data_IF_015773078537
#
_entry.id   IF_015773078537
#
_cell.length_a   1.000
_cell.length_b   1.000
_cell.length_c   1.000
_cell.angle_alpha   90.00
_cell.angle_beta   90.00
_cell.angle_gamma   90.00
#
_symmetry.space_group_name_H-M   'P 1'
#
loop_
_entity.id
_entity.type
_entity.pdbx_description
1 polymer ?
#
# COMPACT_ATOMS: atom_id res chain seq x y z
N UNK A 1 -17.61 4.02 -3.06
CA UNK A 1 -18.63 4.96 -1.84
C UNK A 1 -17.61 6.31 -2.12
N UNK A 2 -18.78 7.46 -1.16
CA UNK A 2 -19.26 8.63 -1.77
C UNK A 2 -19.01 9.43 -0.72
N UNK A 3 -17.97 10.70 -0.50
CA UNK A 3 -18.07 12.10 0.45
C UNK A 3 -17.40 10.89 1.62
N UNK A 4 -16.97 10.16 1.97
CA UNK A 4 -16.77 9.09 3.20
C UNK A 4 -15.71 10.50 4.02
N UNK A 5 -16.02 10.99 5.12
CA UNK A 5 -15.34 11.24 5.99
C UNK A 5 -15.31 11.05 7.67
N UNK A 6 -14.43 11.25 8.54
CA UNK A 6 -14.18 10.70 9.81
C UNK A 6 -12.96 11.69 10.40
N UNK A 7 -13.68 12.15 11.59
CA UNK A 7 -12.69 12.50 12.73
C UNK A 7 -12.55 11.99 14.03
N UNK A 8 -11.22 12.12 14.31
CA UNK A 8 -11.03 11.39 15.47
C UNK A 8 -10.60 12.95 16.71
N UNK A 9 -11.96 13.17 17.73
CA UNK A 9 -11.84 14.30 18.41
C UNK A 9 -11.09 15.42 17.04
N UNK A 10 -10.18 16.09 16.94
CA UNK A 10 -9.81 17.30 16.50
C UNK A 10 -9.02 17.19 15.03
N UNK A 11 -8.52 15.87 14.92
CA UNK A 11 -7.92 15.26 13.74
C UNK A 11 -8.85 14.67 12.87
N UNK A 12 -9.25 15.29 11.41
CA UNK A 12 -9.72 15.08 9.87
C UNK A 12 -9.02 14.12 9.64
N UNK A 13 -9.23 12.94 9.69
CA UNK A 13 -8.60 11.31 9.59
C UNK A 13 -8.86 11.29 8.26
N UNK A 14 -9.80 11.54 7.68
CA UNK A 14 -10.76 11.58 6.28
C UNK A 14 -11.48 12.89 6.02
N UNK A 15 -11.10 13.13 5.04
CA UNK A 15 -11.88 14.31 3.95
C UNK A 15 -12.50 13.92 2.78
N UNK A 16 -13.59 14.17 2.42
CA UNK A 16 -14.46 14.02 1.44
C UNK A 16 -14.21 12.67 0.78
N UNK A 17 -13.82 11.57 1.35
CA UNK A 17 -12.96 10.37 0.38
C UNK A 17 -14.28 9.69 -0.49
N UNK A 18 -13.91 10.07 -1.98
CA UNK A 18 -14.53 9.40 -3.20
C UNK A 18 -14.31 7.80 -3.92
N UNK A 19 -14.10 7.03 -3.88
CA UNK A 19 -13.39 5.78 -4.36
C UNK A 19 -14.68 4.91 -5.09
N UNK A 20 -14.02 4.50 -6.48
CA UNK A 20 -14.59 3.32 -6.84
C UNK A 20 -13.81 2.31 -7.32
N UNK A 21 -13.85 0.86 -6.64
CA UNK A 21 -13.51 -0.38 -7.22
C UNK A 21 -13.99 -1.24 -7.89
N UNK A 22 -13.65 -1.64 -8.44
CA UNK A 22 -14.57 -2.81 -9.40
C UNK A 22 -13.78 -3.92 -9.72
N UNK A 23 -14.97 -5.22 -9.98
CA UNK A 23 -14.82 -6.57 -9.17
C UNK A 23 -13.50 -6.99 -10.04
N UNK A 24 -12.56 -7.85 -9.24
CA UNK A 24 -11.63 -8.54 -9.11
C UNK A 24 -10.46 -7.79 -9.75
N UNK A 25 -10.55 -6.61 -9.64
CA UNK A 25 -9.22 -6.01 -8.99
C UNK A 25 -8.14 -5.97 -7.97
N UNK A 26 -6.82 -5.37 -8.53
CA UNK A 26 -6.25 -5.13 -7.42
C UNK A 26 -5.95 -3.73 -7.15
N UNK A 27 -6.28 -3.53 -6.35
CA UNK A 27 -6.45 -1.54 -5.92
C UNK A 27 -5.64 -1.44 -4.93
N UNK A 28 -4.85 -0.63 -5.24
CA UNK A 28 -3.65 -0.10 -4.08
C UNK A 28 -4.03 1.37 -3.48
N UNK A 29 -4.15 1.12 -2.38
CA UNK A 29 -4.21 2.73 -1.10
C UNK A 29 -2.76 3.32 -0.96
N UNK A 30 -2.18 4.15 -1.45
CA UNK A 30 -0.35 4.60 -1.72
C UNK A 30 -0.63 6.04 -0.93
N UNK A 31 -0.33 5.99 0.66
CA UNK A 31 0.42 7.28 1.36
C UNK A 31 1.30 6.80 2.29
N UNK A 32 1.83 7.56 3.09
CA UNK A 32 2.68 7.87 4.15
C UNK A 32 1.74 7.40 5.23
N UNK A 33 2.31 7.02 6.67
CA UNK A 33 1.65 6.75 8.16
C UNK A 33 0.80 8.11 7.67
N UNK A 34 -0.47 8.10 8.88
CA UNK A 34 -1.06 8.92 8.78
C UNK A 34 -1.96 9.22 7.89
N UNK A 35 -2.02 8.76 7.08
CA UNK A 35 -2.65 9.66 5.45
C UNK A 35 -4.08 9.31 5.38
N UNK A 36 -4.23 8.01 6.78
CA UNK A 36 -5.86 8.11 6.72
C UNK A 36 -6.38 6.33 6.36
N UNK A 37 -5.47 6.19 5.46
CA UNK A 37 -5.62 4.30 4.65
C UNK A 37 -6.11 3.57 5.66
N UNK A 38 -5.66 3.15 6.84
CA UNK A 38 -6.17 2.28 7.99
C UNK A 38 -7.77 2.48 8.29
N UNK A 39 -7.94 3.91 8.55
CA UNK A 39 -9.25 4.32 9.12
C UNK A 39 -10.10 4.30 7.68
N UNK A 40 -9.89 4.48 6.46
CA UNK A 40 -10.91 3.51 5.62
C UNK A 40 -11.32 2.47 5.12
N UNK A 41 -9.73 1.53 5.59
CA UNK A 41 -10.28 0.17 5.91
C UNK A 41 -11.02 -0.18 6.46
N UNK A 42 -10.98 0.11 8.08
CA UNK A 42 -11.78 -0.28 8.93
C UNK A 42 -13.36 0.14 8.84
N UNK A 43 -13.33 1.23 8.06
CA UNK A 43 -15.03 1.85 7.24
C UNK A 43 -15.45 0.75 6.78
N UNK A 44 -14.84 0.24 5.24
CA UNK A 44 -15.00 -0.52 4.61
C UNK A 44 -15.20 -2.23 4.82
N UNK A 45 -14.96 -2.58 6.29
CA UNK A 45 -14.38 -3.47 6.84
C UNK A 45 -15.61 -3.40 7.79
N UNK A 46 -16.89 -2.82 7.96
CA UNK A 46 -17.27 -2.41 9.02
C UNK A 46 -16.49 -2.55 10.70
N UNK A 47 -15.76 -1.64 10.53
CA UNK A 47 -15.14 -1.97 12.31
C UNK A 47 -15.17 -0.83 12.31
N UNK A 48 -15.02 0.56 11.63
CA UNK A 48 -15.52 1.59 12.44
C UNK A 48 -16.54 2.52 11.04
N UNK A 49 -17.34 3.20 11.80
CA UNK A 49 -18.38 4.00 11.29
C UNK A 49 -17.82 5.66 10.73
N UNK A 50 -17.96 5.63 9.81
CA UNK A 50 -17.82 7.14 8.93
C UNK A 50 -18.42 8.14 9.49
N UNK A 51 -18.30 9.36 9.55
CA UNK A 51 -18.92 10.27 9.94
C UNK A 51 -19.73 11.31 9.49
N UNK A 52 -19.49 10.80 7.84
CA UNK A 52 -19.85 11.52 6.29
C UNK A 52 -20.04 10.20 5.50
N UNK A 53 -20.64 10.52 4.39
CA UNK A 53 -20.88 10.38 3.52
C UNK A 53 -21.43 8.43 3.45
N UNK A 54 -21.28 7.84 2.50
CA UNK A 54 -21.64 6.50 2.27
C UNK A 54 -20.58 5.74 2.07
N UNK A 55 -20.32 4.36 2.60
CA UNK A 55 -19.71 3.20 1.51
C UNK A 55 -20.43 1.97 1.53
N UNK A 56 -20.30 1.54 0.93
CA UNK A 56 -21.20 0.68 -0.04
C UNK A 56 -19.93 -1.00 -0.19
N UNK A 57 -20.04 -2.10 -0.01
CA UNK A 57 -19.14 -3.36 0.00
C UNK A 57 -20.23 -4.09 -0.70
N UNK A 58 -19.83 -4.69 -2.23
CA UNK A 58 -20.41 -5.54 -3.02
C UNK A 58 -21.85 -5.14 -2.70
N UNK A 59 -22.34 -3.96 -3.20
CA UNK A 59 -23.66 -3.21 -3.53
C UNK A 59 -24.29 -2.92 -2.26
N UNK A 60 -23.57 -3.50 -0.70
CA UNK A 60 -24.26 -3.57 0.45
C UNK A 60 -24.00 -2.16 1.16
N UNK A 61 -24.92 -1.62 1.78
CA UNK A 61 -24.53 -0.59 2.92
C UNK A 61 -23.90 -1.22 3.90
N UNK A 62 -22.76 -0.28 4.16
CA UNK A 62 -21.48 -0.55 5.35
C UNK A 62 -22.30 -0.72 6.62
N UNK A 63 -23.73 -0.02 6.90
CA UNK A 63 -24.08 0.39 7.96
C UNK A 63 -25.29 -0.49 8.41
N UNK A 64 -25.81 -0.82 7.61
CA UNK A 64 -27.36 -1.87 7.70
C UNK A 64 -26.96 -3.23 7.11
N UNK A 65 -25.99 -3.31 6.04
CA UNK A 65 -26.16 -4.98 6.03
C UNK A 65 -24.30 -4.97 6.59
N UNK A 66 -24.02 -4.44 7.81
CA UNK A 66 -22.43 -4.60 8.16
C UNK A 66 -22.25 -6.63 7.97
N UNK A 67 -23.65 -7.29 8.58
CA UNK A 67 -23.24 -8.42 8.97
C UNK A 67 -23.17 -9.38 8.28
N UNK A 68 -23.56 -8.94 7.09
CA UNK A 68 -23.65 -9.97 5.67
C UNK A 68 -22.04 -9.27 5.27
N UNK A 69 -22.07 -8.06 5.12
CA UNK A 69 -20.30 -7.84 4.73
C UNK A 69 -19.34 -8.36 5.04
N UNK A 70 -19.69 -8.63 6.71
CA UNK A 70 -18.04 -9.49 7.11
C UNK A 70 -18.14 -10.89 6.91
N UNK A 71 -19.48 -11.61 6.15
CA UNK A 71 -18.97 -12.76 6.05
C UNK A 71 -18.57 -13.20 4.67
N UNK A 72 -18.36 -11.78 3.87
CA UNK A 72 -17.73 -11.77 2.40
C UNK A 72 -16.36 -10.96 2.21
N UNK A 73 -16.03 -10.83 3.32
CA UNK A 73 -14.81 -9.92 3.21
C UNK A 73 -13.61 -10.41 3.96
N UNK A 74 -12.70 -10.63 3.32
CA UNK A 74 -10.90 -10.97 4.52
C UNK A 74 -10.70 -9.65 4.82
N UNK A 75 -10.08 -9.64 5.93
CA UNK A 75 -9.51 -8.37 6.56
C UNK A 75 -8.03 -8.88 7.07
N UNK A 76 -7.22 -8.52 6.91
CA UNK A 76 -5.62 -8.15 7.49
C UNK A 76 -4.97 -7.24 7.87
N UNK A 77 -5.32 -6.77 9.16
CA UNK A 77 -4.98 -5.76 9.80
C UNK A 77 -3.02 -5.44 9.29
N UNK A 78 -3.10 -3.90 9.01
CA UNK A 78 -1.48 -3.93 9.83
C UNK A 78 -0.35 -4.44 10.81
N UNK A 79 -1.06 -4.79 11.85
CA UNK A 79 -0.49 -5.70 12.98
C UNK A 79 -0.83 -6.90 13.48
N UNK A 80 0.29 -7.45 13.46
CA UNK A 80 0.08 -9.18 13.49
C UNK A 80 -1.18 -9.13 14.48
N UNK A 81 -2.43 -9.78 13.82
CA UNK A 81 -3.44 -9.88 14.94
C UNK A 81 -4.23 -11.64 15.29
N UNK A 82 -3.13 -12.21 14.48
CA UNK A 82 -3.24 -13.94 15.14
C UNK A 82 -3.22 -14.36 16.55
N UNK A 83 -3.39 -15.17 16.99
CA UNK A 83 -3.46 -15.35 18.74
C UNK A 83 -1.38 -16.18 18.44
N UNK A 84 -1.24 -15.28 19.00
CA UNK A 84 0.31 -15.65 18.73
C UNK A 84 1.24 -17.05 20.02
N UNK A 85 -0.19 -17.68 20.84
CA UNK A 85 0.11 -18.46 21.64
C UNK A 85 -0.51 -20.14 21.21
N UNK A 86 -1.47 -19.75 19.82
CA UNK A 86 -2.03 -20.80 19.19
C UNK A 86 -0.56 -21.48 18.39
N UNK A 87 -1.03 -22.78 17.84
CA UNK A 87 0.16 -22.85 16.55
C UNK A 87 -0.94 -22.15 15.44
N UNK A 88 -0.27 -22.52 14.35
CA UNK A 88 -0.26 -22.58 12.80
C UNK A 88 -2.19 -23.05 12.58
N UNK A 89 -1.96 -24.31 12.70
CA UNK A 89 -3.39 -25.25 12.62
C UNK A 89 -4.34 -24.81 13.59
N UNK A 90 -4.09 -24.13 14.51
CA UNK A 90 -5.31 -23.69 15.44
C UNK A 90 -6.05 -22.72 15.09
N UNK A 91 -4.68 -21.27 15.10
CA UNK A 91 -5.09 -20.36 14.17
C UNK A 91 -6.03 -20.59 12.90
N UNK A 92 -5.75 -21.19 12.00
CA UNK A 92 -6.57 -21.88 10.83
C UNK A 92 -8.06 -21.89 11.10
N UNK A 93 -7.94 -23.54 12.35
CA UNK A 93 -9.07 -24.36 12.68
C UNK A 93 -9.82 -22.88 13.25
N UNK A 94 -9.44 -22.22 14.32
CA UNK A 94 -10.39 -21.14 15.02
C UNK A 94 -11.08 -20.23 13.74
N UNK A 95 -10.42 -19.52 12.69
CA UNK A 95 -11.26 -18.82 11.60
C UNK A 95 -11.82 -19.86 11.41
N UNK A 96 -11.76 -20.72 10.59
CA UNK A 96 -12.84 -21.71 9.82
C UNK A 96 -13.61 -22.27 10.89
N UNK A 97 -13.69 -22.14 12.12
CA UNK A 97 -15.03 -22.47 13.10
C UNK A 97 -15.67 -21.13 13.19
N UNK A 98 -14.94 -20.10 13.12
CA UNK A 98 -15.96 -18.39 13.29
C UNK A 98 -16.65 -18.43 12.47
N UNK A 99 -16.30 -18.80 10.93
CA UNK A 99 -16.96 -18.56 9.55
C UNK A 99 -17.85 -19.53 9.23
N UNK A 100 -17.83 -20.99 10.18
CA UNK A 100 -18.49 -22.24 10.02
C UNK A 100 -18.34 -22.75 8.70
N UNK A 101 -17.04 -22.63 8.37
CA UNK A 101 -16.24 -23.68 7.62
C UNK A 101 -15.33 -24.51 8.32
N UNK A 102 -14.38 -25.18 7.33
CA UNK A 102 -13.61 -26.18 7.80
C UNK A 102 -12.24 -25.70 6.65
N UNK A 103 -11.50 -26.23 7.59
CA UNK A 103 -9.87 -26.12 6.48
C UNK A 103 -10.01 -26.80 5.52
N UNK A 104 -10.19 -28.46 5.65
CA UNK A 104 -10.39 -28.98 4.19
C UNK A 104 -11.48 -28.07 2.92
N UNK A 105 -12.52 -27.99 3.39
CA UNK A 105 -13.76 -27.06 2.52
C UNK A 105 -12.94 -26.10 1.65
N UNK A 106 -12.09 -25.42 2.17
CA UNK A 106 -11.71 -24.47 1.44
C UNK A 106 -10.11 -24.29 1.11
N UNK A 107 -9.44 -25.95 1.48
CA UNK A 107 -7.67 -25.54 1.32
C UNK A 107 -7.27 -25.60 0.43
N UNK A 108 -8.04 -25.48 -1.29
CA UNK A 108 -8.09 -25.41 -2.31
C UNK A 108 -7.28 -24.18 -2.74
N UNK A 109 -7.63 -23.15 -1.76
CA UNK A 109 -8.44 -21.53 -1.90
C UNK A 109 -6.82 -21.22 -1.16
N UNK A 110 -6.36 -21.78 -0.13
CA UNK A 110 -5.45 -21.60 0.58
C UNK A 110 -4.04 -22.39 0.13
N UNK A 111 -4.52 -23.32 -0.32
CA UNK A 111 -3.00 -23.95 -0.46
C UNK A 111 -1.53 -23.82 -0.79
N UNK A 112 -1.72 -22.96 -1.73
CA UNK A 112 -0.43 -22.33 -2.51
C UNK A 112 0.18 -21.50 -1.72
N UNK A 113 -0.39 -21.03 -0.33
CA UNK A 113 0.16 -19.89 0.28
C UNK A 113 0.07 -21.12 1.79
N UNK A 114 -0.65 -21.97 2.02
CA UNK A 114 -0.43 -22.47 3.41
C UNK A 114 0.33 -23.87 3.12
N UNK A 115 0.95 -24.33 2.42
CA UNK A 115 1.95 -25.45 2.02
C UNK A 115 3.11 -25.23 2.23
N UNK A 116 3.37 -23.92 2.07
CA UNK A 116 4.70 -23.35 2.74
C UNK A 116 4.84 -23.10 4.04
N UNK A 117 3.80 -23.11 4.73
CA UNK A 117 3.70 -22.94 6.41
C UNK A 117 3.65 -24.31 7.09
N UNK A 118 2.90 -24.92 6.42
CA UNK A 118 2.55 -26.43 6.79
C UNK A 118 3.18 -27.24 7.10
N UNK A 119 4.40 -27.38 6.88
CA UNK A 119 5.71 -28.00 7.74
C UNK A 119 5.82 -27.34 9.19
N UNK A 120 5.44 -26.03 9.59
CA UNK A 120 5.17 -25.90 10.75
C UNK A 120 4.58 -25.91 11.61
N UNK A 121 2.82 -26.29 11.47
CA UNK A 121 1.21 -26.45 11.76
C UNK A 121 1.76 -26.69 13.00
N UNK A 122 2.33 -27.13 13.96
CA UNK A 122 2.64 -27.64 15.14
C UNK A 122 3.29 -25.96 16.11
N UNK A 123 3.91 -25.24 15.21
CA UNK A 123 4.53 -24.34 15.65
C UNK A 123 3.30 -23.19 16.18
N UNK A 124 3.86 -22.28 16.96
CA UNK A 124 2.88 -21.40 17.77
C UNK A 124 3.66 -20.09 17.00
N UNK A 125 2.25 -19.15 16.48
CA UNK A 125 2.56 -18.75 15.77
C UNK A 125 3.27 -17.45 16.14
N UNK A 126 3.83 -17.09 17.20
CA UNK A 126 4.23 -16.28 17.96
C UNK A 126 6.00 -16.38 17.65
N UNK A 127 6.32 -17.77 16.94
CA UNK A 127 7.94 -17.88 16.80
C UNK A 127 7.63 -18.04 15.18
N UNK A 128 6.96 -17.78 14.37
CA UNK A 128 6.78 -17.55 13.11
C UNK A 128 7.90 -16.55 12.78
N UNK A 129 8.83 -16.49 11.80
CA UNK A 129 9.20 -15.32 10.75
C UNK A 129 7.99 -14.26 10.33
N UNK A 130 8.69 -13.27 10.36
CA UNK A 130 7.63 -12.08 9.77
C UNK A 130 6.82 -12.31 8.28
N UNK A 131 7.65 -13.09 7.37
CA UNK A 131 7.03 -13.59 5.88
C UNK A 131 6.05 -14.99 6.23
N UNK A 132 6.32 -15.79 7.62
CA UNK A 132 5.82 -16.75 7.49
C UNK A 132 4.22 -16.26 8.08
N UNK A 133 4.30 -15.28 9.46
CA UNK A 133 2.78 -14.79 10.05
C UNK A 133 2.28 -13.98 9.15
N UNK A 134 2.84 -13.65 7.80
CA UNK A 134 1.71 -13.02 6.76
C UNK A 134 1.46 -14.15 5.97
N UNK A 135 1.76 -14.82 5.55
CA UNK A 135 1.62 -16.08 4.94
C UNK A 135 0.29 -16.61 6.11
N UNK A 136 0.59 -16.96 7.24
CA UNK A 136 -0.90 -17.46 8.20
C UNK A 136 -1.65 -16.39 8.31
N UNK A 137 -1.16 -15.13 8.50
CA UNK A 137 -2.58 -13.99 8.10
C UNK A 137 -3.82 -13.80 6.95
N UNK A 138 -2.73 -14.33 6.04
CA UNK A 138 -3.25 -14.43 4.57
C UNK A 138 -4.08 -14.95 4.46
N UNK A 139 -3.55 -16.50 5.08
CA UNK A 139 -4.66 -17.88 4.90
C UNK A 139 -5.40 -18.16 6.05
N UNK A 140 -5.66 -17.18 7.03
CA UNK A 140 -6.27 -16.85 8.21
C UNK A 140 -7.68 -16.31 7.57
N UNK A 141 -7.32 -14.92 6.27
CA UNK A 141 -8.30 -13.82 5.95
C UNK A 141 -8.84 -14.44 4.63
N UNK A 142 -8.57 -15.68 4.15
CA UNK A 142 -8.94 -16.43 3.16
C UNK A 142 -9.97 -17.82 3.19
N UNK A 143 -10.04 -18.14 4.49
CA UNK A 143 -10.50 -19.88 4.35
C UNK A 143 -11.68 -19.41 4.44
N UNK A 144 -12.34 -18.63 4.74
CA UNK A 144 -14.14 -18.54 4.34
C UNK A 144 -14.58 -17.69 2.70
N UNK A 145 -13.53 -17.96 1.75
CA UNK A 145 -13.63 -17.75 0.55
C UNK A 145 -14.27 -16.31 0.27
N UNK A 146 -13.86 -14.95 0.61
CA UNK A 146 -14.35 -13.68 0.54
C UNK A 146 -14.21 -13.66 -0.72
N UNK A 147 -14.90 -12.76 -0.90
CA UNK A 147 -15.69 -12.00 -2.61
C UNK A 147 -14.35 -10.42 -2.12
N UNK A 148 -14.15 -9.81 -1.73
CA UNK A 148 -12.97 -8.79 -1.25
C UNK A 148 -12.31 -9.17 -0.35
N UNK A 149 -10.98 -9.01 -0.41
CA UNK A 149 -9.80 -9.10 0.48
C UNK A 149 -9.51 -7.24 0.44
N UNK A 150 -9.37 -6.78 2.37
CA UNK A 150 -8.78 -5.65 2.75
C UNK A 150 -7.40 -6.10 3.23
N UNK A 151 -6.26 -5.71 2.86
CA UNK A 151 -4.76 -5.53 3.70
C UNK A 151 -4.07 -4.47 3.71
N UNK A 152 -3.86 -4.18 5.26
CA UNK A 152 -3.49 -2.73 5.67
C UNK A 152 -1.99 -3.24 5.96
N UNK A 153 -0.87 -2.70 4.94
CA UNK A 153 0.12 -2.82 5.28
C UNK A 153 0.73 -4.22 5.09
N UNK A 154 0.41 -4.80 3.98
CA UNK A 154 0.92 -6.65 4.47
C UNK A 154 2.38 -7.12 4.53
N UNK A 155 2.73 -6.41 3.74
CA UNK A 155 4.64 -6.35 3.61
C UNK A 155 5.41 -5.46 4.56
N UNK A 156 4.95 -4.65 5.22
CA UNK A 156 5.68 -3.96 6.67
C UNK A 156 6.20 -4.91 7.48
N UNK A 157 7.60 -4.75 7.50
CA UNK A 157 8.74 -5.38 8.19
C UNK A 157 8.80 -6.75 7.74
N UNK A 158 8.85 -7.31 6.36
CA UNK A 158 9.19 -8.41 5.79
C UNK A 158 10.20 -7.98 4.93
N UNK A 159 10.62 -9.27 4.86
CA UNK A 159 12.19 -8.98 3.94
C UNK A 159 12.21 -8.83 2.63
N UNK A 160 13.02 -8.46 1.64
CA UNK A 160 12.48 -8.37 0.24
C UNK A 160 12.03 -9.79 -0.54
N UNK A 161 12.29 -11.13 -0.43
CA UNK A 161 12.43 -11.83 -0.83
C UNK A 161 11.17 -12.56 -0.73
N UNK A 162 10.59 -12.54 0.67
CA UNK A 162 8.85 -12.95 1.19
C UNK A 162 8.23 -11.85 0.42
N UNK A 163 8.57 -10.40 0.62
CA UNK A 163 7.37 -9.43 -0.45
C UNK A 163 7.27 -9.44 -1.49
N UNK A 164 7.88 -10.38 -2.44
CA UNK A 164 8.26 -10.24 -3.85
C UNK A 164 7.03 -11.55 -4.02
N UNK A 165 7.21 -12.90 -2.79
CA UNK A 165 6.53 -13.95 -3.06
C UNK A 165 5.39 -13.58 -2.47
N UNK A 166 4.72 -12.11 -1.99
CA UNK A 166 3.16 -12.36 -0.92
C UNK A 166 3.01 -11.52 -2.27
N UNK A 167 3.51 -10.58 -2.78
CA UNK A 167 2.45 -10.09 -4.36
C UNK A 167 1.98 -11.13 -5.33
N UNK A 168 3.56 -12.11 -5.46
CA UNK A 168 2.91 -12.85 -6.90
C UNK A 168 1.75 -14.17 -6.18
N UNK A 169 1.53 -14.22 -4.37
CA UNK A 169 0.34 -14.29 -4.50
C UNK A 169 -1.02 -13.72 -4.39
N UNK A 170 -0.48 -12.54 -4.03
CA UNK A 170 -1.99 -11.37 -4.55
C UNK A 170 -2.23 -11.54 -5.86
N UNK A 171 -1.01 -11.51 -7.11
CA UNK A 171 -1.72 -11.60 -8.27
C UNK A 171 -2.61 -12.71 -8.63
N UNK A 172 -2.06 -14.53 -8.14
CA UNK A 172 -2.70 -15.13 -7.81
C UNK A 172 -4.24 -15.68 -7.83
N UNK A 173 -4.69 -14.81 -6.53
CA UNK A 173 -5.68 -14.79 -5.78
C UNK A 173 -6.81 -13.80 -7.10
N UNK A 174 -6.01 -12.58 -7.10
CA UNK A 174 -6.81 -12.02 -8.13
C UNK A 174 -7.27 -12.31 -9.52
N UNK A 175 -6.25 -13.22 -10.23
CA UNK A 175 -6.67 -14.79 -11.14
C UNK A 175 -7.69 -15.20 -10.86
N UNK A 176 -7.90 -15.80 -9.61
CA UNK A 176 -9.06 -16.27 -9.57
C UNK A 176 -10.66 -15.74 -8.81
N UNK A 177 -10.51 -14.37 -9.55
CA UNK A 177 -11.72 -13.52 -9.49
C UNK A 177 -11.76 -12.59 -7.72
N UNK A 178 -10.86 -12.83 -6.99
CA UNK A 178 -10.76 -12.29 -5.93
C UNK A 178 -10.85 -10.35 -5.88
N UNK A 179 -11.70 -9.70 -5.88
CA UNK A 179 -11.06 -8.15 -5.41
C UNK A 179 -9.98 -7.84 -4.36
N UNK A 180 -8.87 -7.45 -4.74
CA UNK A 180 -8.43 -6.95 -3.30
C UNK A 180 -8.07 -5.50 -3.08
N UNK A 181 -8.02 -5.06 -2.15
CA UNK A 181 -7.59 -3.93 -1.80
C UNK A 181 -6.63 -3.63 -0.83
N UNK A 182 -5.08 -3.56 -1.38
CA UNK A 182 -4.09 -3.66 -0.31
C UNK A 182 -3.37 -1.69 -0.31
N UNK A 183 -3.39 -1.47 1.17
CA UNK A 183 -2.69 -0.44 1.80
C UNK A 183 -1.07 -0.31 1.57
N UNK A 184 -0.31 0.45 1.21
CA UNK A 184 1.14 0.50 1.17
C UNK A 184 1.74 2.15 1.25
N UNK A 185 3.28 1.97 2.27
CA UNK A 185 3.53 3.63 2.01
C UNK A 185 4.73 3.18 0.78
N UNK A 186 5.10 2.20 0.13
CA UNK A 186 6.31 1.76 -0.66
C UNK A 186 5.45 1.89 -2.35
N UNK A 187 6.01 2.79 -3.09
CA UNK A 187 6.20 2.81 -4.22
C UNK A 187 6.16 2.28 -5.03
N UNK A 188 7.36 1.33 -4.79
CA UNK A 188 7.56 0.54 -5.62
C UNK A 188 6.70 -0.95 -5.65
N UNK A 189 5.68 -0.96 -4.72
CA UNK A 189 4.68 -2.08 -4.35
C UNK A 189 3.20 -1.71 -5.59
N UNK A 190 3.37 -0.24 -5.61
CA UNK A 190 2.17 0.68 -6.15
C UNK A 190 2.30 -0.06 -7.68
N UNK A 191 3.67 -0.41 -8.37
CA UNK A 191 3.23 -0.75 -9.89
C UNK A 191 2.34 -2.22 -9.93
N UNK A 192 2.34 -3.03 -8.73
CA UNK A 192 2.12 -4.37 -9.26
C UNK A 192 0.50 -4.16 -8.75
N UNK A 193 -0.66 -2.68 -8.67
CA UNK A 193 -1.63 -3.05 -8.44
C UNK A 193 -2.35 -2.37 -9.77
N UNK A 194 -3.59 -2.68 -10.31
CA UNK A 194 -3.75 -1.96 -11.51
C UNK A 194 -4.36 -0.45 -11.56
N UNK A 195 -5.06 -0.04 -10.40
CA UNK A 195 -5.33 0.92 -10.04
C UNK A 195 -4.86 1.29 -8.57
N UNK A 196 -4.21 2.80 -8.37
CA UNK A 196 -3.58 2.98 -7.56
C UNK A 196 -4.41 4.58 -6.90
N UNK A 197 -5.02 5.02 -5.50
CA UNK A 197 -5.39 6.19 -4.80
C UNK A 197 -3.92 6.88 -4.16
N UNK A 198 -3.52 7.91 -4.65
CA UNK A 198 -2.63 8.27 -4.08
C UNK A 198 -3.83 8.95 -3.04
N UNK A 199 -2.97 8.98 -1.34
CA UNK A 199 -3.73 9.62 -0.35
C UNK A 199 -2.13 10.32 0.54
N UNK A 200 -3.09 11.04 0.99
CA UNK A 200 -2.30 12.44 1.90
C UNK A 200 -2.69 12.61 2.89
N UNK A 201 -2.44 13.01 4.34
CA UNK A 201 -3.79 13.69 5.35
C UNK A 201 -4.50 13.41 4.96
N UNK A 202 -5.63 11.85 4.91
CA UNK A 202 -7.20 11.79 5.21
C UNK A 202 -7.69 12.44 3.69
N UNK A 203 -7.13 12.98 2.65
CA UNK A 203 -7.72 13.23 1.46
C UNK A 203 -6.88 12.56 0.17
N UNK A 204 -7.74 12.10 -0.81
CA UNK A 204 -7.58 11.39 -1.89
C UNK A 204 -7.05 12.32 -3.44
N UNK A 205 -5.72 11.87 -3.34
CA UNK A 205 -5.18 13.43 -5.12
C UNK A 205 -5.50 12.84 -5.97
N UNK A 206 -5.74 11.72 -5.78
CA UNK A 206 -5.77 10.96 -7.30
C UNK A 206 -5.79 9.68 -7.35
N UNK A 207 -7.05 9.13 -8.38
CA UNK A 207 -6.72 8.10 -8.83
C UNK A 207 -6.93 7.46 -10.14
N UNK A 208 -5.52 7.10 -10.60
CA UNK A 208 -5.07 6.25 -11.72
C UNK A 208 -4.63 5.00 -11.90
N UNK A 209 -3.94 4.36 -13.01
CA UNK A 209 -3.59 3.06 -13.04
C UNK A 209 -1.83 3.91 -12.72
N UNK A 210 -0.83 3.37 -12.44
CA UNK A 210 0.51 3.01 -11.98
C UNK A 210 1.23 3.90 -13.34
N UNK A 211 1.02 3.94 -13.79
CA UNK A 211 1.31 4.25 -15.31
C UNK A 211 1.02 5.64 -15.54
N UNK A 212 -0.63 6.00 -15.54
CA UNK A 212 -1.21 7.36 -15.35
C UNK A 212 -0.83 8.34 -14.41
N UNK A 213 -0.49 8.03 -13.07
CA UNK A 213 0.01 8.50 -12.06
C UNK A 213 1.38 9.24 -12.73
N UNK A 214 2.49 7.88 -13.10
CA UNK A 214 3.55 8.76 -13.35
C UNK A 214 3.54 9.75 -14.99
N UNK A 215 2.73 9.67 -15.35
CA UNK A 215 2.80 10.39 -16.78
C UNK A 215 1.87 11.76 -16.64
N UNK A 216 1.41 11.90 -15.43
CA UNK A 216 0.38 12.67 -14.66
C UNK A 216 1.30 14.08 -13.99
N UNK A 217 2.60 13.54 -13.55
CA UNK A 217 3.75 14.06 -12.82
C UNK A 217 3.97 15.63 -13.55
N UNK A 218 4.33 15.29 -14.80
CA UNK A 218 3.99 16.51 -15.63
C UNK A 218 5.19 17.01 -15.77
N UNK A 219 6.57 16.71 -14.93
CA UNK A 219 7.72 17.45 -15.16
C UNK A 219 9.05 16.49 -15.37
N UNK A 220 10.06 17.19 -15.63
CA UNK A 220 11.15 16.02 -15.54
C UNK A 220 12.22 15.90 -14.89
N UNK A 221 12.22 14.96 -14.42
CA UNK A 221 12.87 14.62 -13.11
C UNK A 221 14.22 14.19 -13.01
N UNK A 222 15.31 14.80 -13.20
CA UNK A 222 16.61 14.72 -12.84
C UNK A 222 17.53 13.70 -11.83
N UNK A 223 18.07 13.32 -12.02
CA UNK A 223 18.90 12.46 -10.50
C UNK A 223 20.50 13.33 -10.85
N UNK A 224 20.84 14.09 -10.12
CA UNK A 224 22.28 15.27 -9.43
C UNK A 224 23.21 14.34 -8.41
N UNK A 225 24.37 13.91 -8.79
CA UNK A 225 25.28 13.35 -8.27
C UNK A 225 26.52 14.55 -7.82
N UNK A 226 27.52 14.54 -7.11
CA UNK A 226 28.72 15.18 -6.58
C UNK A 226 29.59 14.06 -5.59
N UNK A 227 31.02 14.62 -5.71
CA UNK A 227 31.49 13.95 -4.32
C UNK A 227 31.09 14.59 -3.27
N UNK A 228 30.53 15.89 -3.20
CA UNK A 228 29.75 16.73 -2.19
C UNK A 228 28.32 16.49 -2.00
N UNK A 229 27.66 15.06 -1.92
CA UNK A 229 25.95 14.77 -1.99
C UNK A 229 25.65 15.55 -0.74
N UNK A 230 26.22 15.89 0.31
CA UNK A 230 25.43 16.92 1.65
C UNK A 230 25.77 18.55 1.20
N UNK A 231 26.25 19.27 0.91
CA UNK A 231 27.03 20.43 -0.10
C UNK A 231 25.51 20.72 -1.26
N UNK A 232 25.93 19.46 -1.94
CA UNK A 232 24.79 19.81 -3.14
C UNK A 232 23.59 19.74 -2.83
N UNK A 233 22.54 19.04 -1.54
CA UNK A 233 21.39 19.03 -1.57
C UNK A 233 21.49 20.36 -1.04
N UNK A 234 21.78 20.99 -0.25
CA UNK A 234 21.88 22.40 0.41
C UNK A 234 21.68 23.60 -0.77
N UNK A 235 22.88 23.50 -1.84
CA UNK A 235 22.89 24.32 -2.78
C UNK A 235 21.84 24.56 -4.23
N UNK A 236 21.69 22.84 -4.33
CA UNK A 236 20.39 22.65 -5.30
C UNK A 236 19.28 23.11 -5.04
N UNK A 237 18.90 22.98 -3.77
CA UNK A 237 17.86 23.67 -2.67
C UNK A 237 17.55 25.27 -2.79
N UNK A 238 18.95 25.83 -2.87
CA UNK A 238 18.96 27.16 -2.69
C UNK A 238 18.50 27.85 -4.01
N UNK A 239 18.57 27.01 -5.36
CA UNK A 239 18.40 27.64 -6.61
C UNK A 239 17.21 27.97 -6.73
N UNK A 240 17.05 29.41 -7.42
CA UNK A 240 15.31 30.27 -7.67
C UNK A 240 14.90 28.82 -8.27
N UNK A 241 15.31 28.47 -9.35
CA UNK A 241 15.25 27.61 -10.41
C UNK A 241 13.95 26.06 -9.92
N UNK A 242 14.80 25.18 -8.79
CA UNK A 242 14.26 24.88 -8.31
C UNK A 242 12.97 24.59 -7.74
N UNK A 243 12.19 23.70 -8.24
CA UNK A 243 10.72 23.41 -7.87
C UNK A 243 10.60 22.43 -6.70
N UNK A 244 11.69 21.43 -6.49
CA UNK A 244 12.23 20.38 -5.34
C UNK A 244 13.01 19.21 -5.90
N UNK A 245 14.23 19.17 -4.40
CA UNK A 245 14.88 18.25 -4.29
C UNK A 245 14.95 17.73 -3.18
N UNK A 246 14.96 16.47 -3.44
CA UNK A 246 15.35 14.97 -2.28
C UNK A 246 16.43 14.42 -2.83
N UNK A 247 16.69 13.62 -1.07
CA UNK A 247 17.96 12.90 -1.07
C UNK A 247 17.38 11.51 -1.54
N UNK A 248 17.48 10.75 -2.39
CA UNK A 248 17.07 9.26 -3.00
C UNK A 248 18.59 8.39 -3.18
N UNK A 249 18.39 7.58 -2.46
CA UNK A 249 19.60 6.54 -2.34
C UNK A 249 21.17 7.13 -2.80
N UNK A 250 22.27 7.03 -3.87
CA UNK A 250 22.98 7.63 -4.15
C UNK A 250 23.11 8.93 -4.66
N UNK A 251 22.25 9.25 -4.85
CA UNK A 251 21.68 10.88 -5.76
C UNK A 251 20.71 11.92 -5.23
N UNK A 252 20.75 13.03 -5.66
CA UNK A 252 19.83 13.80 -5.20
C UNK A 252 18.58 13.38 -6.45
N UNK A 253 17.33 13.58 -6.40
CA UNK A 253 16.19 13.56 -7.31
C UNK A 253 15.75 15.44 -7.18
N UNK A 254 15.84 16.04 -8.36
CA UNK A 254 15.28 17.40 -8.81
C UNK A 254 14.57 17.50 -9.71
N UNK A 255 13.73 18.28 -9.87
CA UNK A 255 12.98 19.16 -10.34
C UNK A 255 12.72 20.46 -10.43
N UNK A 256 12.51 21.06 -11.65
CA UNK A 256 13.08 22.53 -12.02
C UNK A 256 11.77 23.14 -11.97
N UNK A 257 11.16 24.03 -11.95
CA UNK A 257 10.07 25.23 -12.33
C UNK A 257 9.85 25.10 -13.96
N UNK A 258 10.53 25.45 -14.54
CA UNK A 258 10.24 25.63 -16.00
C UNK A 258 12.03 24.17 -16.85
N UNK A 259 11.66 23.36 -16.91
CA UNK A 259 12.17 22.26 -17.93
C UNK A 259 13.25 23.34 -19.15
N UNK A 260 14.46 22.90 -19.21
CA UNK A 260 14.45 23.56 -20.60
C UNK A 260 15.52 25.14 -20.48
N UNK A 261 14.86 25.53 -19.88
CA UNK A 261 15.06 27.19 -19.52
C UNK A 261 16.45 27.38 -18.07
N UNK A 262 16.27 25.99 -17.39
CA UNK A 262 16.70 26.76 -15.93
C UNK A 262 17.85 25.57 -15.96
N UNK A 263 17.78 24.31 -16.43
CA UNK A 263 19.05 23.65 -16.75
C UNK A 263 20.34 23.93 -17.07
N UNK A 264 20.73 25.13 -17.68
CA UNK A 264 21.56 25.87 -17.94
C UNK A 264 21.98 26.83 -16.96
N UNK A 265 21.29 27.04 -16.58
CA UNK A 265 21.10 28.43 -15.50
C UNK A 265 21.58 27.97 -14.33
N UNK A 266 21.18 26.43 -13.55
CA UNK A 266 21.52 25.25 -12.83
C UNK A 266 23.10 25.20 -12.89
N UNK A 267 23.51 24.45 -13.87
CA UNK A 267 24.98 24.29 -14.65
C UNK A 267 25.79 25.65 -14.16
N UNK A 268 25.10 27.08 -14.61
CA UNK A 268 26.51 27.66 -14.11
C UNK A 268 26.40 28.36 -12.84
N UNK A 269 25.42 27.76 -11.89
CA UNK A 269 24.98 27.85 -10.59
C UNK A 269 25.71 27.03 -10.07
N UNK A 270 26.11 25.94 -10.13
CA UNK A 270 26.87 25.34 -9.58
C UNK A 270 27.97 24.93 -10.07
N UNK A 271 28.45 25.35 -11.07
CA UNK A 271 30.03 25.70 -11.31
C UNK A 271 30.67 27.50 -10.55
N UNK A 272 29.64 28.31 -10.50
CA UNK A 272 30.24 29.36 -9.77
C UNK A 272 30.11 29.12 -7.93
N UNK A 273 29.42 28.01 -7.29
CA UNK A 273 29.28 27.52 -6.35
C UNK A 273 31.17 26.29 -6.44
N UNK A 274 31.39 26.31 -7.18
CA UNK A 274 32.37 25.37 -7.46
C UNK A 274 32.87 24.09 -7.45
N UNK A 275 31.63 23.56 -8.09
CA UNK A 275 31.37 22.00 -8.50
C UNK A 275 32.16 22.15 -9.59
N UNK A 276 32.34 21.03 -9.85
CA UNK A 276 33.63 20.40 -11.37
C UNK A 276 33.30 19.11 -11.83
N UNK A 277 32.34 18.64 -10.40
CA UNK A 277 32.18 16.86 -10.95
C UNK A 277 30.55 16.34 -10.67
N UNK A 278 30.01 17.36 -11.20
CA UNK A 278 28.53 17.19 -11.20
C UNK A 278 27.85 16.47 -12.27
N UNK A 279 27.48 14.88 -12.11
CA UNK A 279 26.65 14.43 -12.88
C UNK A 279 25.32 14.89 -12.99
N UNK A 280 24.51 15.64 -14.18
CA UNK A 280 23.06 15.36 -14.09
C UNK A 280 22.57 14.53 -15.75
N UNK A 281 21.66 13.27 -14.90
CA UNK A 281 21.02 12.87 -15.88
C UNK A 281 19.18 12.81 -15.73
N UNK A 282 18.97 12.51 -16.92
CA UNK A 282 16.78 12.30 -16.84
C UNK A 282 16.60 11.14 -16.00
N UNK A 283 15.92 11.02 -15.60
CA UNK A 283 15.26 9.57 -15.01
C UNK A 283 13.80 9.86 -15.05
N UNK A 284 13.08 8.69 -15.22
CA UNK A 284 11.93 8.21 -15.30
C UNK A 284 11.14 8.44 -13.91
N UNK A 285 10.23 9.08 -13.39
CA UNK A 285 9.35 8.62 -11.77
C UNK A 285 9.45 7.70 -11.80
N UNK A 286 9.47 6.50 -10.94
CA UNK A 286 9.55 5.24 -10.52
C UNK A 286 8.73 5.02 -9.30
#
# INVERSE_FOLDING_TARGET
MEAVGKNYGQVEALQDISLDIHPGELFGLIGPDGAGKTTLFRILTTLLLADKGTATVCGLDGVRDYKKIRTMVGYMPGRFSLYQDLTVEENLDFFATVFNTTVEANYDLVHDIYVQIEPFKKRKAGKLSGGMKQKLALSCALIHRPEVLFLDEPTTGVDPVSRVEFWDMLDRLKRQGITIMVSTPYMDEASRCDRIALMRTGQCLSVDTPAGIRASFGRQLWTVRSASMFRLLTDLRSFPGTYSCYAFGDAHHLTLKEDGKEMNALMQFLKDKGYADVAIEPVEPS
#
